data_IF_028698192145
#
_entry.id   IF_028698192145
#
_cell.length_a   1.000
_cell.length_b   1.000
_cell.length_c   1.000
_cell.angle_alpha   90.00
_cell.angle_beta   90.00
_cell.angle_gamma   90.00
#
_symmetry.space_group_name_H-M   'P 1'
#
loop_
_entity.id
_entity.type
_entity.pdbx_description
1 polymer ?
#
# COMPACT_ATOMS: atom_id res chain seq x y z
N UNK A 1 -2.32 6.75 8.46
CA UNK A 1 -2.13 6.23 7.32
C UNK A 1 -1.13 5.03 6.80
N UNK A 2 0.15 5.80 6.93
CA UNK A 2 1.22 5.10 6.62
C UNK A 2 1.25 3.79 6.66
N UNK A 3 1.01 3.49 8.39
CA UNK A 3 1.08 2.18 8.88
C UNK A 3 0.29 1.36 7.70
N UNK A 4 -1.20 1.67 7.91
CA UNK A 4 -1.99 0.81 7.41
C UNK A 4 -1.55 0.65 6.04
N UNK A 5 -1.02 1.26 4.72
CA UNK A 5 -0.14 1.22 3.27
C UNK A 5 0.79 0.12 3.84
N UNK A 6 1.84 0.20 4.76
CA UNK A 6 2.64 -0.41 4.97
C UNK A 6 2.72 -2.61 5.70
N UNK A 7 1.78 -2.41 6.13
CA UNK A 7 1.39 -3.11 7.22
C UNK A 7 -0.28 -3.83 5.96
N UNK A 8 -0.82 -3.42 5.34
CA UNK A 8 -1.64 -3.70 4.41
C UNK A 8 -1.24 -4.40 3.11
N UNK A 9 -0.09 -3.59 2.74
CA UNK A 9 1.06 -4.45 1.61
C UNK A 9 1.30 -5.23 1.78
N UNK A 10 2.14 -5.56 3.48
CA UNK A 10 3.36 -6.96 3.56
C UNK A 10 1.68 -7.93 4.01
N UNK A 11 1.21 -7.66 4.17
CA UNK A 11 -0.63 -9.23 4.59
C UNK A 11 -1.02 -8.97 3.36
N UNK A 12 -1.27 -8.35 2.41
CA UNK A 12 -1.35 -8.72 0.92
C UNK A 12 -0.62 -9.76 0.52
N UNK A 13 0.48 -9.45 0.80
CA UNK A 13 1.80 -9.81 0.24
C UNK A 13 1.89 -11.33 0.57
N UNK A 14 1.62 -11.36 1.78
CA UNK A 14 1.94 -12.66 2.06
C UNK A 14 1.02 -13.57 1.96
N UNK A 15 -0.67 -13.09 2.12
CA UNK A 15 -2.07 -13.80 1.87
C UNK A 15 -2.25 -14.50 0.30
N UNK A 16 -1.88 -13.13 -0.44
CA UNK A 16 -1.78 -13.47 -1.60
C UNK A 16 -1.11 -14.15 -3.12
N UNK A 17 0.31 -13.89 -2.80
CA UNK A 17 1.15 -14.48 -3.22
C UNK A 17 2.28 -15.08 -2.53
N UNK A 18 2.34 -15.69 -1.09
CA UNK A 18 3.69 -16.88 -0.74
C UNK A 18 2.51 -16.85 0.84
N UNK A 19 2.03 -17.62 1.19
CA UNK A 19 1.01 -17.93 1.97
C UNK A 19 2.32 -19.19 2.39
N UNK A 20 2.49 -20.02 1.60
CA UNK A 20 3.52 -20.73 2.42
C UNK A 20 4.67 -20.36 2.78
N UNK A 21 5.28 -19.66 2.21
CA UNK A 21 6.36 -18.96 2.66
C UNK A 21 6.27 -18.59 4.04
N UNK A 22 5.46 -17.53 4.59
CA UNK A 22 4.89 -16.71 5.79
C UNK A 22 4.41 -17.68 7.19
N UNK A 23 3.84 -19.06 6.34
CA UNK A 23 3.82 -20.15 7.76
C UNK A 23 4.96 -20.85 8.05
N UNK A 24 5.73 -20.97 7.27
CA UNK A 24 7.04 -21.42 7.34
C UNK A 24 7.87 -20.67 8.46
N UNK A 25 8.00 -19.29 8.31
CA UNK A 25 8.97 -18.37 8.45
C UNK A 25 8.16 -17.20 8.83
N UNK A 26 7.46 -17.21 10.17
CA UNK A 26 6.58 -16.06 10.13
C UNK A 26 7.31 -14.55 10.62
N UNK A 27 8.39 -14.78 10.95
CA UNK A 27 9.46 -13.59 11.36
C UNK A 27 9.71 -12.35 9.81
N UNK A 28 9.38 -13.53 8.52
CA UNK A 28 9.77 -12.74 7.65
C UNK A 28 8.57 -12.06 7.70
N UNK A 29 7.46 -11.87 7.57
CA UNK A 29 6.97 -10.76 7.67
C UNK A 29 7.28 -9.31 8.19
N UNK A 30 8.60 -9.20 9.43
CA UNK A 30 8.89 -7.96 9.49
C UNK A 30 10.03 -7.69 8.61
N UNK A 31 10.49 -8.60 7.80
CA UNK A 31 11.64 -8.55 7.13
C UNK A 31 11.37 -7.32 5.77
N UNK A 32 10.86 -6.43 5.53
CA UNK A 32 10.23 -5.20 4.61
C UNK A 32 11.03 -5.38 3.63
N UNK A 33 12.62 -5.67 4.07
CA UNK A 33 14.10 -4.80 3.13
C UNK A 33 14.31 -6.05 1.94
N UNK A 34 13.53 -7.31 2.26
CA UNK A 34 13.57 -8.60 1.41
C UNK A 34 12.77 -8.01 -0.13
N UNK A 35 11.79 -6.97 0.05
CA UNK A 35 10.96 -6.88 -1.36
C UNK A 35 9.61 -7.21 -0.65
N UNK A 36 8.44 -7.36 -1.40
CA UNK A 36 7.56 -8.07 -1.51
C UNK A 36 6.47 -7.37 -0.83
N UNK A 37 5.69 -6.69 -1.65
CA UNK A 37 4.85 -5.63 -1.13
C UNK A 37 3.77 -5.86 -2.85
N UNK A 38 2.14 -6.10 -2.11
CA UNK A 38 0.75 -6.08 -2.56
C UNK A 38 0.12 -4.50 -2.66
N UNK A 39 0.32 -3.97 -4.01
CA UNK A 39 -0.29 -2.74 -4.11
C UNK A 39 -1.83 -3.06 -3.89
N UNK A 40 -2.83 -4.11 -3.90
CA UNK A 40 -4.08 -3.96 -3.46
C UNK A 40 -3.92 -4.21 -1.91
N UNK A 41 -3.22 -4.57 -1.44
CA UNK A 41 -3.06 -4.38 -0.18
C UNK A 41 -2.29 -3.33 0.27
N UNK A 42 -2.12 -2.59 0.00
CA UNK A 42 -1.55 -1.13 0.10
C UNK A 42 -2.99 -0.10 0.13
N UNK A 43 -3.74 -0.64 -0.54
CA UNK A 43 -4.79 0.10 -1.06
C UNK A 43 -5.86 -0.18 0.42
N UNK A 44 -6.13 -1.22 0.47
CA UNK A 44 -7.22 -1.85 1.44
C UNK A 44 -6.93 -1.24 2.47
N UNK A 45 -5.41 -1.54 3.08
CA UNK A 45 -4.93 -1.61 4.41
C UNK A 45 -4.97 0.17 4.65
N UNK A 46 -4.93 0.96 3.76
CA UNK A 46 -5.27 2.34 3.57
C UNK A 46 -6.71 2.62 4.11
N UNK A 47 -7.50 2.35 3.33
CA UNK A 47 -9.03 2.69 3.32
C UNK A 47 -9.52 1.76 4.77
N UNK A 48 -9.12 0.80 5.10
CA UNK A 48 -9.63 0.54 6.61
C UNK A 48 -8.59 1.33 7.55
N UNK A 49 -7.70 1.60 7.14
CA UNK A 49 -6.90 3.01 8.33
C UNK A 49 -7.48 4.31 8.18
N UNK A 50 -8.07 4.58 7.13
CA UNK A 50 -8.52 5.72 6.94
C UNK A 50 -10.64 5.39 7.78
N UNK A 51 -10.72 4.44 7.63
CA UNK A 51 -12.16 4.02 8.25
C UNK A 51 -12.28 4.53 9.79
N UNK A 52 -11.05 3.47 10.05
CA UNK A 52 -10.54 3.45 11.81
C UNK A 52 -10.29 5.20 12.44
N UNK A 53 -9.68 5.34 11.71
CA UNK A 53 -9.77 7.10 12.12
C UNK A 53 -10.55 7.65 12.30
N UNK A 54 -11.43 7.54 11.44
CA UNK A 54 -12.97 8.89 11.03
C UNK A 54 -13.28 8.37 12.26
N UNK A 55 -13.56 6.63 12.20
CA UNK A 55 -14.39 6.34 13.58
C UNK A 55 -14.07 7.15 15.28
N UNK A 56 -12.50 6.57 15.27
CA UNK A 56 -11.94 6.75 16.42
C UNK A 56 -12.02 8.31 17.03
N UNK A 57 -12.30 9.47 15.55
CA UNK A 57 -12.28 10.63 16.03
C UNK A 57 -13.53 11.31 15.61
N UNK A 58 -14.60 10.28 15.47
CA UNK A 58 -15.94 11.00 15.01
C UNK A 58 -16.13 11.62 13.88
N UNK A 59 -14.93 11.79 12.69
CA UNK A 59 -14.96 12.53 11.13
C UNK A 59 -16.05 12.19 10.43
N UNK A 60 -16.37 12.53 9.56
CA UNK A 60 -17.41 12.86 8.68
C UNK A 60 -16.21 11.35 7.39
N UNK A 61 -16.51 10.31 6.69
CA UNK A 61 -15.65 9.36 6.43
C UNK A 61 -15.34 10.26 4.82
N UNK A 62 -16.29 10.25 4.31
CA UNK A 62 -16.50 10.94 2.65
C UNK A 62 -15.29 12.78 2.74
N UNK A 63 -15.35 13.20 3.83
CA UNK A 63 -14.40 14.44 4.03
C UNK A 63 -13.59 13.82 4.31
N UNK A 64 -12.49 13.05 4.88
CA UNK A 64 -11.66 12.48 4.78
C UNK A 64 -11.20 12.43 3.89
N UNK A 65 -11.26 11.46 3.35
CA UNK A 65 -11.46 10.90 1.80
C UNK A 65 -11.33 12.19 0.15
N UNK A 66 -11.75 13.12 0.73
CA UNK A 66 -12.04 14.52 -0.19
C UNK A 66 -10.37 15.01 0.13
N UNK A 67 -10.12 14.97 1.45
CA UNK A 67 -9.15 16.21 1.75
C UNK A 67 -7.75 14.83 1.41
N UNK A 68 -7.60 13.94 1.84
CA UNK A 68 -6.76 12.68 1.10
C UNK A 68 -6.70 12.86 -0.17
N UNK A 69 -7.82 12.84 -0.77
CA UNK A 69 -7.69 12.61 -2.64
C UNK A 69 -6.58 13.88 -2.75
N UNK A 70 -6.37 14.89 -2.48
CA UNK A 70 -5.85 15.72 -2.62
C UNK A 70 -4.19 15.49 -3.14
N UNK A 71 -3.71 15.22 -1.83
CA UNK A 71 -2.16 14.62 -1.84
C UNK A 71 -1.76 13.23 -2.80
N UNK A 72 -2.59 12.47 -2.92
CA UNK A 72 -2.42 11.37 -4.13
C UNK A 72 -1.64 11.47 -4.97
N UNK A 73 -2.21 12.70 -6.07
CA UNK A 73 -1.83 12.58 -7.04
C UNK A 73 0.03 13.05 -7.02
N UNK A 74 0.54 13.50 -5.52
CA UNK A 74 2.16 13.67 -5.32
C UNK A 74 2.58 11.86 -5.37
N UNK A 75 2.17 11.08 -4.32
CA UNK A 75 2.42 10.03 -4.30
C UNK A 75 2.95 9.22 -5.71
N UNK A 76 1.12 9.52 -6.76
CA UNK A 76 1.44 8.60 -7.47
C UNK A 76 2.14 9.55 -9.17
N UNK A 77 3.18 10.49 -8.80
CA UNK A 77 3.91 11.40 -9.68
C UNK A 77 5.37 10.53 -9.50
N UNK A 78 5.60 10.49 -7.67
CA UNK A 78 7.20 9.88 -7.54
C UNK A 78 7.00 8.83 -7.53
N UNK A 79 6.16 7.87 -7.69
CA UNK A 79 6.11 6.72 -7.94
C UNK A 79 6.14 6.39 -9.51
N UNK A 80 5.99 7.46 -10.10
CA UNK A 80 5.98 7.14 -11.83
C UNK A 80 7.40 7.14 -12.19
N UNK A 81 8.28 8.54 -11.34
CA UNK A 81 9.58 8.75 -11.57
C UNK A 81 10.17 7.75 -11.25
N UNK A 82 10.16 6.66 -9.76
CA UNK A 82 10.75 5.54 -9.59
C UNK A 82 10.90 4.37 -10.87
N UNK A 83 9.67 4.39 -11.15
CA UNK A 83 9.25 3.06 -12.58
C UNK A 83 10.00 3.86 -13.44
N UNK A 84 10.28 4.98 -13.93
CA UNK A 84 11.06 5.22 -15.11
C UNK A 84 12.50 5.35 -15.08
N UNK A 85 12.77 5.58 -13.10
CA UNK A 85 14.29 5.40 -13.14
C UNK A 85 14.84 3.60 -13.09
N UNK A 86 13.71 3.01 -12.34
CA UNK A 86 13.92 1.69 -12.62
C UNK A 86 13.90 0.88 -14.10
N UNK A 87 13.73 1.54 -15.06
CA UNK A 87 13.32 0.78 -16.29
C UNK A 87 12.02 0.02 -16.24
N UNK A 88 11.06 0.25 -15.92
CA UNK A 88 9.79 -0.81 -15.47
C UNK A 88 8.92 -0.41 -16.06
N UNK A 89 7.94 -0.73 -16.12
CA UNK A 89 6.57 -0.05 -16.83
C UNK A 89 6.39 0.45 -17.94
N UNK A 90 7.05 0.10 -19.27
CA UNK A 90 7.65 1.06 -20.44
C UNK A 90 6.45 0.77 -21.27
N UNK A 91 5.83 2.04 -22.06
CA UNK A 91 4.75 1.55 -22.96
C UNK A 91 5.04 0.73 -23.79
N UNK A 92 4.10 0.79 -24.75
CA UNK A 92 3.85 -0.24 -25.67
C UNK A 92 4.84 0.42 -27.12
N UNK A 93 5.52 -0.82 -27.49
CA UNK A 93 6.99 -0.40 -29.08
C UNK A 93 5.97 0.11 -29.85
N UNK A 94 6.75 1.41 -30.75
CA UNK A 94 6.20 2.43 -31.69
C UNK A 94 7.34 2.04 -32.94
#
# INVERSE_FOLDING_TARGET
MTVGIIFGGRLGYALFYQPDHFLNEPLAFFRLWEGGMSFHGCLIGTIVAMMAFSWKRGLPLMSLFDVVSTAVPFGLFFGRIANFINGELFGRPT
#
